data_IF_041054202814
#
_entry.id   IF_041054202814
#
_cell.length_a   1.000
_cell.length_b   1.000
_cell.length_c   1.000
_cell.angle_alpha   90.00
_cell.angle_beta   90.00
_cell.angle_gamma   90.00
#
_symmetry.space_group_name_H-M   'P 1'
#
loop_
_entity.id
_entity.type
_entity.pdbx_description
1 polymer ?
#
# COMPACT_ATOMS: atom_id res chain seq x y z
N UNK A 1 -2.65 2.75 24.55
CA UNK A 1 -1.83 2.97 23.29
C UNK A 1 -0.57 3.06 23.64
N UNK A 2 0.47 2.17 24.09
CA UNK A 2 1.71 2.09 24.84
C UNK A 2 2.88 2.02 23.70
N UNK A 3 3.92 2.58 23.78
CA UNK A 3 5.22 3.15 22.83
C UNK A 3 5.37 1.52 22.13
N UNK A 4 5.61 0.95 23.06
CA UNK A 4 5.70 -0.31 22.41
C UNK A 4 4.48 -1.06 21.56
N UNK A 5 3.82 -0.53 21.59
CA UNK A 5 2.10 -1.40 20.10
C UNK A 5 2.37 -0.29 18.82
N UNK A 6 3.44 1.13 19.15
CA UNK A 6 3.72 1.73 18.00
C UNK A 6 4.70 1.30 17.20
N UNK A 7 5.61 1.08 17.74
CA UNK A 7 7.02 0.94 17.31
C UNK A 7 6.43 -0.86 17.15
N UNK A 8 6.08 -1.80 17.41
CA UNK A 8 5.53 -2.87 16.86
C UNK A 8 4.91 -2.59 15.76
N UNK A 9 4.07 -1.47 15.28
CA UNK A 9 3.17 -1.43 13.97
C UNK A 9 4.35 -0.80 12.80
N UNK A 10 5.50 0.45 13.43
CA UNK A 10 6.28 0.49 12.47
C UNK A 10 7.27 -0.04 11.76
N UNK A 11 7.20 -0.82 13.13
CA UNK A 11 8.54 -2.17 12.90
C UNK A 11 7.76 -2.94 11.80
N UNK A 12 6.46 -3.07 11.82
CA UNK A 12 5.83 -4.39 10.58
C UNK A 12 5.55 -3.58 9.73
N UNK A 13 5.04 -2.80 9.56
CA UNK A 13 5.15 -1.21 8.52
C UNK A 13 6.47 -1.51 7.72
N UNK A 14 7.86 -1.47 8.29
CA UNK A 14 8.91 -1.22 7.89
C UNK A 14 9.70 -2.95 7.53
N UNK A 15 9.56 -3.47 7.98
CA UNK A 15 9.37 -4.90 7.93
C UNK A 15 8.47 -5.63 6.07
N UNK A 16 6.99 -4.86 6.00
CA UNK A 16 6.23 -5.01 5.38
C UNK A 16 6.92 -4.25 3.76
N UNK A 17 7.94 -3.23 4.04
CA UNK A 17 8.23 -2.35 3.08
C UNK A 17 9.53 -2.56 2.43
N UNK A 18 10.41 -3.59 3.03
CA UNK A 18 11.21 -4.70 3.11
C UNK A 18 11.55 -5.61 2.13
N UNK A 19 9.88 -6.38 2.98
CA UNK A 19 9.59 -7.27 2.33
C UNK A 19 8.89 -7.41 0.70
N UNK A 20 8.13 -6.42 0.42
CA UNK A 20 7.19 -5.66 -0.27
C UNK A 20 8.78 -4.88 -1.22
N UNK A 21 9.79 -4.57 -1.29
CA UNK A 21 11.13 -4.48 -1.73
C UNK A 21 11.41 -5.46 -2.45
N UNK A 22 12.15 -6.72 -1.64
CA UNK A 22 12.34 -8.10 -2.19
C UNK A 22 11.29 -8.89 -2.91
N UNK A 23 10.44 -8.90 -2.46
CA UNK A 23 9.46 -9.44 -3.20
C UNK A 23 8.60 -8.82 -4.49
N UNK A 24 8.71 -7.57 -4.73
CA UNK A 24 8.50 -6.29 -5.53
C UNK A 24 9.70 -7.08 -6.61
N UNK A 25 10.53 -7.08 -6.61
CA UNK A 25 12.45 -6.68 -7.45
C UNK A 25 12.24 -8.56 -7.65
N UNK A 26 11.95 -9.57 -6.88
CA UNK A 26 11.88 -11.15 -7.32
C UNK A 26 10.25 -10.88 -8.60
N UNK A 27 9.67 -10.73 -7.78
CA UNK A 27 8.41 -11.11 -9.11
C UNK A 27 8.24 -10.37 -10.37
N UNK A 28 9.24 -9.23 -9.81
CA UNK A 28 9.24 -8.19 -11.43
C UNK A 28 10.20 -8.90 -12.80
N UNK A 29 11.32 -9.42 -11.67
CA UNK A 29 12.23 -10.16 -12.63
C UNK A 29 11.60 -11.16 -13.37
N UNK A 30 10.36 -12.10 -12.62
CA UNK A 30 10.41 -13.13 -12.81
C UNK A 30 9.02 -12.80 -14.19
N UNK A 31 8.07 -11.73 -13.79
CA UNK A 31 7.00 -11.08 -14.36
C UNK A 31 7.77 -10.30 -15.73
N UNK A 32 8.81 -9.88 -15.81
CA UNK A 32 8.78 -8.86 -16.80
C UNK A 32 9.76 -9.57 -18.14
N UNK A 33 10.28 -11.12 -17.63
CA UNK A 33 10.38 -12.28 -18.80
C UNK A 33 9.38 -12.99 -19.55
N UNK A 34 8.31 -12.42 -19.14
CA UNK A 34 7.25 -13.14 -19.44
C UNK A 34 6.60 -12.17 -20.72
N UNK A 35 6.32 -13.17 -21.87
CA UNK A 35 5.82 -12.61 -22.85
C UNK A 35 4.20 -12.17 -22.83
N UNK A 36 3.40 -12.61 -22.06
CA UNK A 36 2.41 -12.40 -21.53
C UNK A 36 2.24 -11.32 -19.93
N UNK A 37 3.24 -10.67 -19.66
CA UNK A 37 3.68 -10.13 -18.64
C UNK A 37 2.34 -8.95 -18.89
N UNK A 38 1.80 -8.14 -19.68
CA UNK A 38 1.47 -6.61 -19.94
C UNK A 38 -0.45 -6.92 -19.78
N UNK A 39 -0.70 -8.53 -19.90
CA UNK A 39 -1.75 -9.18 -19.74
C UNK A 39 -2.52 -8.41 -18.29
N UNK A 40 -3.96 -8.26 -18.30
CA UNK A 40 -4.60 -7.32 -17.36
C UNK A 40 -4.56 -8.35 -15.79
N UNK A 41 -4.58 -9.88 -16.37
CA UNK A 41 -4.55 -10.73 -15.13
C UNK A 41 -2.84 -10.52 -14.24
N UNK A 42 -1.84 -10.24 -14.77
CA UNK A 42 -0.67 -10.34 -14.00
C UNK A 42 -0.38 -9.03 -13.61
N UNK A 43 -1.01 -7.83 -14.00
CA UNK A 43 -1.10 -6.55 -13.21
C UNK A 43 -2.23 -6.86 -11.82
N UNK A 44 -3.21 -7.41 -12.20
CA UNK A 44 -3.99 -8.02 -11.21
C UNK A 44 -3.37 -8.84 -9.89
N UNK A 45 -2.46 -10.03 -10.97
CA UNK A 45 -2.07 -11.06 -9.98
C UNK A 45 -0.79 -10.11 -8.84
N UNK A 46 -0.32 -9.28 -9.30
CA UNK A 46 0.84 -8.52 -8.84
C UNK A 46 0.14 -7.61 -7.40
N UNK A 47 -0.89 -7.00 -7.72
CA UNK A 47 -1.74 -6.26 -6.33
C UNK A 47 -2.01 -6.91 -5.28
N UNK A 48 -2.94 -8.30 -5.89
CA UNK A 48 -3.29 -8.63 -4.84
C UNK A 48 -2.54 -10.04 -3.99
N UNK A 49 -0.62 -9.92 -4.44
CA UNK A 49 0.40 -10.07 -3.86
C UNK A 49 0.55 -9.32 -2.50
N UNK A 50 0.03 -8.20 -2.24
CA UNK A 50 0.27 -6.94 -1.62
C UNK A 50 -0.40 -7.58 -0.22
N UNK A 51 -0.20 -6.88 1.01
CA UNK A 51 -1.24 -6.71 2.02
C UNK A 51 -2.23 -6.14 1.61
N UNK A 52 -3.21 -6.67 2.85
CA UNK A 52 -4.67 -6.59 1.99
C UNK A 52 -5.10 -5.22 2.29
N UNK A 53 -5.10 -4.31 3.16
CA UNK A 53 -5.08 -2.66 3.58
C UNK A 53 -4.62 -2.13 2.56
N UNK A 54 -3.36 -2.63 1.34
CA UNK A 54 -2.72 -1.59 0.26
C UNK A 54 -3.59 -2.46 -0.72
N UNK A 55 -3.63 -3.35 -0.84
CA UNK A 55 -4.89 -3.43 -2.01
C UNK A 55 -6.54 -3.23 -2.29
N UNK A 56 -6.51 -2.66 -0.76
CA UNK A 56 -8.28 -2.21 -0.67
C UNK A 56 -7.98 -0.74 -1.09
N UNK A 57 -6.97 -0.10 -0.57
CA UNK A 57 -6.81 1.35 -0.30
C UNK A 57 -6.23 1.71 -2.31
N UNK A 58 -5.75 1.08 -2.77
CA UNK A 58 -4.90 0.85 -4.15
C UNK A 58 -6.30 0.59 -4.93
N UNK A 59 -7.09 0.12 -4.38
CA UNK A 59 -8.33 -0.51 -5.67
C UNK A 59 -9.43 0.67 -5.95
N UNK A 60 -9.58 0.92 -4.09
CA UNK A 60 -10.68 2.02 -4.45
C UNK A 60 -9.69 3.50 -5.32
N UNK A 61 -8.78 4.01 -4.69
CA UNK A 61 -8.26 5.28 -5.92
C UNK A 61 -8.61 5.27 -6.90
N UNK A 62 -8.25 4.12 -7.55
CA UNK A 62 -8.54 3.88 -8.99
C UNK A 62 -9.99 3.53 -9.29
N UNK A 63 -11.04 3.10 -8.13
CA UNK A 63 -12.34 3.00 -8.30
C UNK A 63 -13.59 4.44 -8.67
N UNK A 64 -12.41 4.90 -7.47
CA UNK A 64 -12.96 6.95 -7.97
C UNK A 64 -12.87 7.03 -8.75
N UNK A 65 -11.50 7.34 -9.54
CA UNK A 65 -11.34 7.83 -10.61
C UNK A 65 -12.06 7.31 -11.88
N UNK A 66 -12.44 6.00 -11.80
CA UNK A 66 -12.74 5.42 -13.18
C UNK A 66 -13.88 5.01 -13.19
N UNK A 67 -14.78 5.06 -12.34
CA UNK A 67 -16.52 4.81 -12.01
C UNK A 67 -16.76 3.65 -11.88
N UNK A 68 -16.15 2.90 -10.48
CA UNK A 68 -15.79 1.81 -9.70
C UNK A 68 -15.01 0.89 -10.43
N UNK A 69 -14.71 0.84 -11.43
CA UNK A 69 -13.37 -0.27 -12.03
C UNK A 69 -12.16 -0.09 -12.37
N UNK A 70 -11.24 -0.81 -11.68
CA UNK A 70 -9.80 -0.62 -11.84
C UNK A 70 -9.67 -0.85 -13.56
N UNK A 71 -9.13 0.08 -14.30
CA UNK A 71 -8.57 -0.34 -15.20
C UNK A 71 -7.08 -1.16 -15.59
N UNK A 72 -7.25 -1.88 -15.58
CA UNK A 72 -5.91 -3.26 -15.57
C UNK A 72 -5.06 -2.60 -17.10
N UNK A 73 -6.42 -3.15 -18.21
CA UNK A 73 -5.53 -3.00 -19.21
C UNK A 73 -4.84 -2.10 -19.98
N UNK A 74 -5.12 -0.76 -19.24
CA UNK A 74 -4.58 0.05 -19.71
C UNK A 74 -3.54 0.26 -18.73
N UNK A 75 -3.51 0.54 -17.34
CA UNK A 75 -2.53 0.59 -16.98
C UNK A 75 -1.23 0.07 -16.72
N UNK A 76 0.12 1.15 -16.97
CA UNK A 76 1.44 0.63 -16.57
C UNK A 76 2.10 -0.37 -15.20
N UNK A 77 3.02 -1.22 -15.35
CA UNK A 77 3.73 -1.15 -14.52
C UNK A 77 4.06 0.53 -13.49
N UNK A 78 4.43 1.12 -14.05
CA UNK A 78 4.58 2.53 -13.61
C UNK A 78 3.94 3.26 -12.70
N UNK A 79 2.49 3.25 -13.48
CA UNK A 79 1.32 3.78 -12.73
C UNK A 79 0.90 2.57 -11.42
N UNK A 80 1.23 1.75 -12.02
CA UNK A 80 0.62 0.47 -10.22
C UNK A 80 2.13 1.43 -8.87
N UNK A 81 3.04 0.71 -9.55
CA UNK A 81 4.28 0.96 -8.85
C UNK A 81 3.97 2.57 -8.06
N UNK A 82 4.16 3.43 -8.96
CA UNK A 82 3.79 4.73 -8.32
C UNK A 82 2.34 5.16 -6.97
N UNK A 83 1.27 4.33 -8.04
CA UNK A 83 0.22 3.99 -7.25
C UNK A 83 0.40 3.68 -5.75
N UNK A 84 0.93 2.38 -5.58
CA UNK A 84 1.39 1.73 -4.42
C UNK A 84 2.24 2.81 -3.58
N UNK A 85 3.45 3.30 -3.90
CA UNK A 85 4.10 4.48 -3.32
C UNK A 85 3.89 5.23 -2.81
N UNK A 86 2.42 6.13 -3.76
CA UNK A 86 1.54 6.68 -2.92
C UNK A 86 0.58 6.32 -2.12
N UNK A 87 0.15 5.60 -2.18
CA UNK A 87 -0.57 4.44 -0.93
C UNK A 87 0.26 4.06 0.20
N UNK A 88 1.22 4.32 0.36
CA UNK A 88 2.11 3.43 1.43
C UNK A 88 2.50 5.29 2.06
N UNK A 89 2.59 6.04 1.90
CA UNK A 89 2.85 7.47 2.13
C UNK A 89 1.86 7.61 2.96
N UNK A 90 0.56 7.54 2.04
CA UNK A 90 -0.59 7.83 2.92
C UNK A 90 -0.86 7.25 3.80
N UNK A 91 -1.29 6.25 4.09
CA UNK A 91 -1.43 4.97 5.04
C UNK A 91 -0.13 5.33 6.34
N UNK A 92 1.25 5.72 6.03
CA UNK A 92 2.14 6.69 6.83
C UNK A 92 1.76 7.78 7.91
N UNK A 93 1.05 8.63 6.90
CA UNK A 93 0.38 9.84 7.20
C UNK A 93 -0.43 9.90 8.23
N UNK A 94 -1.62 9.11 8.11
CA UNK A 94 -2.99 8.46 8.53
C UNK A 94 -2.51 8.14 10.18
N UNK A 95 -1.50 7.30 10.29
CA UNK A 95 -1.28 7.06 11.55
C UNK A 95 -0.27 7.75 11.96
N UNK A 96 0.33 8.90 11.47
CA UNK A 96 1.20 9.74 12.05
C UNK A 96 0.24 10.48 12.43
N UNK A 97 -1.06 11.00 12.21
CA UNK A 97 -2.08 12.05 12.31
C UNK A 97 -2.95 11.27 13.29
N UNK A 98 -3.46 9.94 13.14
CA UNK A 98 -4.20 8.89 14.15
C UNK A 98 -3.45 8.86 15.54
N UNK A 99 -1.75 9.16 15.75
CA UNK A 99 -1.13 8.78 16.74
C UNK A 99 -1.19 10.18 17.68
N UNK A 100 -1.23 11.34 16.81
CA UNK A 100 -1.26 12.84 17.00
C UNK A 100 -3.00 12.90 18.07
N UNK A 101 -3.85 12.95 17.37
CA UNK A 101 -5.06 12.72 18.06
C UNK A 101 -5.04 12.34 18.83
N UNK A 102 -4.88 11.38 18.98
CA UNK A 102 -5.12 9.77 20.56
C UNK A 102 -4.25 11.00 22.03
N UNK A 103 -2.81 11.13 21.41
CA UNK A 103 -2.33 12.25 22.33
C UNK A 103 -3.01 13.50 22.90
N UNK A 104 -3.40 13.97 22.10
CA UNK A 104 -3.96 15.37 22.27
C UNK A 104 -5.39 15.01 23.26
N UNK A 105 -6.35 14.08 22.49
CA UNK A 105 -7.56 13.73 23.65
C UNK A 105 -7.52 13.15 24.91
N UNK A 106 -6.08 12.68 24.93
CA UNK A 106 -5.87 12.25 26.35
C UNK A 106 -4.98 13.51 27.47
N UNK A 107 -4.62 14.33 26.58
CA UNK A 107 -4.44 15.44 27.44
C UNK A 107 -5.64 16.71 27.89
N UNK A 108 -6.53 16.56 26.86
CA UNK A 108 -7.88 17.61 27.27
C UNK A 108 -8.66 16.49 28.47
N UNK A 109 -8.39 15.47 28.63
CA UNK A 109 -8.94 14.51 29.84
C UNK A 109 -8.81 14.66 30.82
N UNK A 110 -7.30 14.89 30.97
CA UNK A 110 -5.97 15.19 32.13
C UNK A 110 -6.45 16.45 32.62
N UNK A 111 -7.01 17.59 32.19
CA UNK A 111 -7.20 19.15 32.73
C UNK A 111 -8.85 19.39 32.64
#
# INVERSE_FOLDING_TARGET
MNEYHIINKLQEMTMVSNAYKNKKDTFMTKLLTREDANQPYWKEKFIIELPPLFVEKFKNKYREQYNGIVPFDILTYGDITSMITKTGLDICNDIKINKQMKIDAKLIIKN
#
